data_IF_896303301283
#
_entry.id   IF_896303301283
#
_cell.length_a   1.000
_cell.length_b   1.000
_cell.length_c   1.000
_cell.angle_alpha   90.00
_cell.angle_beta   90.00
_cell.angle_gamma   90.00
#
_symmetry.space_group_name_H-M   'P 1'
#
loop_
_entity.id
_entity.type
_entity.pdbx_description
1 polymer ?
#
# COMPACT_ATOMS: atom_id res chain seq x y z
N UNK A 1 -12.98 15.98 22.74
CA UNK A 1 -13.33 14.70 22.42
C UNK A 1 -13.62 15.01 21.00
N UNK A 2 -12.89 14.75 19.81
CA UNK A 2 -13.18 14.89 18.77
C UNK A 2 -14.40 13.72 18.39
N UNK A 3 -15.46 14.23 17.33
CA UNK A 3 -16.34 13.04 16.74
C UNK A 3 -15.45 11.99 16.05
N UNK A 4 -15.97 10.63 15.77
CA UNK A 4 -15.43 9.75 14.79
C UNK A 4 -14.92 9.96 13.43
N UNK A 5 -15.62 10.85 13.27
CA UNK A 5 -15.87 11.78 11.86
C UNK A 5 -13.90 11.96 12.09
N UNK A 6 -13.91 13.17 12.86
CA UNK A 6 -12.73 14.17 12.83
C UNK A 6 -11.67 13.50 12.92
N UNK A 7 -11.68 12.14 14.27
CA UNK A 7 -10.60 11.41 14.54
C UNK A 7 -10.16 11.12 13.17
N UNK A 8 -11.02 10.16 12.21
CA UNK A 8 -10.49 9.79 11.32
C UNK A 8 -9.38 10.71 10.08
N UNK A 9 -10.68 11.74 9.91
CA UNK A 9 -9.58 12.50 9.50
C UNK A 9 -8.12 13.20 9.61
N UNK A 10 -8.31 13.58 11.07
CA UNK A 10 -6.82 13.44 11.52
C UNK A 10 -6.09 12.41 11.48
N UNK A 11 -6.70 11.18 11.50
CA UNK A 11 -5.82 9.95 11.09
C UNK A 11 -5.41 9.94 9.59
N UNK A 12 -6.24 10.26 8.42
CA UNK A 12 -5.90 10.18 7.54
C UNK A 12 -4.69 11.24 7.24
N UNK A 13 -4.98 12.65 7.94
CA UNK A 13 -4.23 13.07 7.64
C UNK A 13 -2.38 12.83 8.17
N UNK A 14 -2.50 12.37 9.39
CA UNK A 14 -1.16 11.93 9.52
C UNK A 14 -0.75 10.49 8.69
N UNK A 15 -1.38 9.94 8.04
CA UNK A 15 -0.58 9.04 6.98
C UNK A 15 -0.23 9.32 5.57
N UNK A 16 -0.62 10.93 5.30
CA UNK A 16 -0.17 11.49 4.15
C UNK A 16 0.60 12.67 4.64
N UNK A 17 1.04 12.53 6.04
CA UNK A 17 1.87 13.76 6.00
C UNK A 17 3.22 13.44 5.21
N UNK A 18 3.84 12.67 4.75
CA UNK A 18 4.93 12.45 3.70
C UNK A 18 4.79 13.36 2.66
N UNK A 19 3.31 14.00 2.40
CA UNK A 19 3.28 14.91 1.46
C UNK A 19 3.82 16.54 1.42
N UNK A 20 4.38 16.76 2.76
CA UNK A 20 4.81 17.69 3.38
C UNK A 20 6.39 18.00 2.85
N UNK A 21 6.84 18.83 1.90
CA UNK A 21 8.20 18.91 1.67
C UNK A 21 8.94 19.52 3.29
N UNK A 22 8.48 19.97 4.27
CA UNK A 22 8.83 19.93 5.91
C UNK A 22 8.31 20.05 6.57
N UNK A 23 8.69 20.45 8.21
CA UNK A 23 7.85 20.62 9.35
C UNK A 23 7.35 21.64 8.85
N UNK A 24 7.73 22.56 8.90
CA UNK A 24 6.68 24.19 8.83
C UNK A 24 5.64 23.84 8.32
N UNK A 25 5.65 23.30 7.12
CA UNK A 25 4.56 23.08 6.20
C UNK A 25 3.62 22.38 6.83
N UNK A 26 3.54 21.11 7.43
CA UNK A 26 2.86 20.22 8.09
C UNK A 26 2.53 20.80 9.47
N UNK A 27 3.18 21.44 10.24
CA UNK A 27 2.33 22.41 11.29
C UNK A 27 1.67 23.27 10.88
N UNK A 28 2.25 24.31 9.95
CA UNK A 28 0.73 24.94 9.37
C UNK A 28 -0.45 24.36 8.83
N UNK A 29 -0.29 23.66 8.15
CA UNK A 29 -1.24 22.57 7.99
C UNK A 29 -2.70 21.91 9.14
N UNK A 30 -1.35 21.44 10.20
CA UNK A 30 -1.85 20.94 11.15
C UNK A 30 -3.06 21.90 12.17
N UNK A 31 -2.02 23.46 12.25
CA UNK A 31 -3.21 24.21 13.12
C UNK A 31 -3.47 24.50 11.85
N UNK A 32 -3.64 24.75 10.54
CA UNK A 32 -5.25 25.40 9.53
C UNK A 32 -5.85 24.47 9.74
N UNK A 33 -6.23 23.09 9.94
CA UNK A 33 -6.82 22.18 9.60
C UNK A 33 -7.89 21.89 10.75
N UNK A 34 -6.64 21.55 12.36
CA UNK A 34 -7.13 20.86 13.41
C UNK A 34 -6.66 22.01 14.51
N UNK A 35 -6.80 23.30 14.60
CA UNK A 35 -6.65 24.06 15.81
C UNK A 35 -7.07 23.87 17.22
N UNK A 36 -7.97 23.13 17.10
CA UNK A 36 -9.12 23.06 18.69
C UNK A 36 -8.50 21.50 18.70
N UNK A 37 -7.81 20.62 18.57
CA UNK A 37 -7.34 19.22 18.80
C UNK A 37 -6.49 19.70 20.40
N UNK A 38 -6.44 18.31 21.33
CA UNK A 38 -6.03 18.12 22.58
C UNK A 38 -5.03 17.64 22.01
N UNK A 39 -3.35 17.75 22.49
CA UNK A 39 -2.29 16.91 22.50
C UNK A 39 -2.45 15.50 22.59
N UNK A 40 -3.84 14.85 23.66
CA UNK A 40 -4.24 13.59 24.00
C UNK A 40 -5.03 12.89 22.68
N UNK A 41 -5.74 14.04 21.63
CA UNK A 41 -6.94 13.56 20.42
C UNK A 41 -5.78 13.21 19.78
N UNK A 42 -4.69 14.21 19.28
CA UNK A 42 -3.22 13.88 18.79
C UNK A 42 -2.83 12.64 18.57
N UNK A 43 -2.46 12.39 19.74
CA UNK A 43 -1.43 11.28 20.62
C UNK A 43 -1.88 9.94 19.74
N UNK A 44 -3.90 9.86 20.76
CA UNK A 44 -4.44 8.75 20.55
C UNK A 44 -4.59 8.57 18.40
N UNK A 45 -4.68 9.74 17.49
CA UNK A 45 -4.85 9.41 16.05
C UNK A 45 -3.65 8.95 15.64
N UNK A 46 -2.34 9.51 16.31
CA UNK A 46 -1.11 9.19 15.84
C UNK A 46 -0.45 7.23 16.20
N UNK A 47 -1.37 6.70 17.34
CA UNK A 47 -1.41 5.56 17.55
C UNK A 47 -2.29 4.61 16.49
N UNK A 48 -3.23 5.10 16.36
CA UNK A 48 -4.58 4.46 15.35
C UNK A 48 -3.77 4.92 13.81
N UNK A 49 -2.98 6.00 13.68
CA UNK A 49 -2.22 5.84 12.29
C UNK A 49 -1.34 4.98 11.95
N UNK A 50 -0.68 4.58 13.17
CA UNK A 50 0.61 4.13 13.32
C UNK A 50 0.09 1.63 13.50
N UNK A 51 -0.91 1.78 13.54
CA UNK A 51 -2.11 0.88 14.01
C UNK A 51 -2.04 0.48 11.93
N UNK A 52 -3.05 1.32 11.81
CA UNK A 52 -3.48 1.19 10.09
C UNK A 52 -2.13 0.58 9.09
N UNK A 53 -1.14 1.57 9.53
CA UNK A 53 0.07 1.60 8.68
C UNK A 53 0.83 -0.17 8.61
N UNK A 54 0.57 -0.27 10.34
CA UNK A 54 1.40 -1.96 10.52
C UNK A 54 0.53 -2.73 9.53
N UNK A 55 -1.24 -2.75 9.57
CA UNK A 55 -1.94 -3.52 9.21
C UNK A 55 -1.45 -3.93 7.41
N UNK A 56 -1.54 -2.50 7.05
CA UNK A 56 -1.07 -2.17 5.78
C UNK A 56 0.16 -2.71 5.04
N UNK A 57 1.27 -2.64 5.90
CA UNK A 57 2.22 -3.37 5.65
C UNK A 57 2.13 -4.49 5.87
N UNK A 58 1.55 -5.75 6.67
CA UNK A 58 1.40 -6.95 6.91
C UNK A 58 0.29 -7.17 5.37
N UNK A 59 -0.30 -6.67 4.81
CA UNK A 59 -1.04 -7.06 3.75
C UNK A 59 -0.21 -7.01 2.35
N UNK A 60 0.53 -5.62 2.45
CA UNK A 60 1.63 -6.04 1.18
C UNK A 60 2.77 -6.67 1.55
N UNK A 61 3.11 -7.61 2.52
CA UNK A 61 3.95 -8.20 2.78
C UNK A 61 3.26 -9.64 2.59
N UNK A 62 2.06 -9.92 2.72
CA UNK A 62 1.46 -11.05 2.28
C UNK A 62 1.29 -11.28 0.63
N UNK A 63 1.09 -9.94 -0.03
CA UNK A 63 0.93 -10.07 -1.21
C UNK A 63 2.65 -9.88 -2.10
N UNK A 64 3.43 -9.70 -1.67
CA UNK A 64 4.63 -9.73 -2.12
C UNK A 64 5.38 -11.06 -1.83
N UNK A 65 5.30 -11.90 -0.51
CA UNK A 65 5.16 -13.52 -0.78
C UNK A 65 4.54 -14.39 -1.58
N UNK A 66 3.00 -13.56 -2.08
CA UNK A 66 2.19 -14.54 -2.93
C UNK A 66 2.81 -13.93 -4.47
N UNK A 67 3.76 -12.98 -4.84
CA UNK A 67 4.38 -12.72 -5.91
C UNK A 67 5.58 -13.38 -5.95
N UNK A 68 6.37 -13.62 -4.62
CA UNK A 68 7.19 -14.49 -5.01
C UNK A 68 7.34 -15.85 -5.31
N UNK A 69 6.47 -16.63 -5.47
CA UNK A 69 6.08 -17.74 -5.97
C UNK A 69 6.07 -17.66 -7.44
N UNK A 70 5.68 -16.81 -8.25
CA UNK A 70 5.98 -15.93 -9.34
C UNK A 70 6.98 -15.97 -9.69
N UNK A 71 8.35 -15.44 -8.90
CA UNK A 71 9.47 -14.80 -9.56
C UNK A 71 10.02 -16.25 -10.49
N UNK A 72 10.44 -17.11 -10.44
CA UNK A 72 10.55 -18.30 -10.97
C UNK A 72 10.58 -18.22 -12.54
N UNK A 73 9.09 -17.65 -12.59
CA UNK A 73 8.15 -17.99 -14.28
C UNK A 73 9.29 -16.31 -15.16
N UNK A 74 9.73 -15.31 -14.35
CA UNK A 74 10.48 -14.18 -14.90
C UNK A 74 12.22 -14.29 -14.96
N UNK A 75 12.10 -15.30 -14.11
CA UNK A 75 14.29 -15.52 -14.17
C UNK A 75 14.77 -15.67 -15.69
N UNK A 76 15.52 -15.16 -15.52
CA UNK A 76 16.65 -15.08 -16.98
C UNK A 76 16.19 -14.34 -18.60
N UNK A 77 14.86 -13.25 -18.18
CA UNK A 77 14.44 -12.19 -19.14
C UNK A 77 14.96 -11.30 -19.17
N UNK A 78 14.89 -10.82 -20.33
CA UNK A 78 15.87 -9.22 -20.20
C UNK A 78 15.08 -8.25 -19.81
N UNK A 79 15.87 -7.73 -19.32
CA UNK A 79 15.69 -6.19 -18.06
C UNK A 79 14.19 -5.41 -19.07
N UNK A 80 13.22 -5.20 -18.49
CA UNK A 80 12.39 -4.33 -19.26
C UNK A 80 11.41 -5.19 -20.09
N UNK A 81 11.46 -6.25 -20.16
CA UNK A 81 10.48 -7.72 -21.07
C UNK A 81 9.09 -6.67 -20.07
N UNK A 82 7.83 -6.97 -20.27
CA UNK A 82 6.52 -6.89 -19.97
C UNK A 82 6.00 -8.90 -19.04
N UNK A 83 6.10 -8.30 -18.11
CA UNK A 83 5.44 -9.69 -17.48
C UNK A 83 4.55 -10.61 -17.80
N UNK A 84 3.46 -9.58 -18.20
CA UNK A 84 2.27 -10.42 -19.49
C UNK A 84 2.57 -11.23 -20.54
N UNK A 85 3.62 -10.43 -21.50
CA UNK A 85 4.14 -11.04 -22.55
C UNK A 85 4.83 -12.67 -22.41
N UNK A 86 5.41 -12.60 -20.94
CA UNK A 86 6.95 -13.46 -20.85
C UNK A 86 5.36 -14.95 -20.43
N UNK A 87 4.66 -14.11 -19.71
CA UNK A 87 3.51 -15.21 -18.77
C UNK A 87 2.64 -16.03 -19.88
N UNK A 88 2.27 -15.02 -21.26
CA UNK A 88 1.48 -15.59 -22.23
C UNK A 88 2.15 -16.41 -23.30
N UNK A 89 3.84 -16.01 -22.90
CA UNK A 89 4.29 -16.82 -24.24
C UNK A 89 4.98 -18.27 -23.70
N UNK A 90 5.46 -18.09 -21.93
CA UNK A 90 5.58 -19.62 -21.22
C UNK A 90 4.34 -20.39 -21.04
N UNK A 91 2.91 -19.68 -20.87
CA UNK A 91 1.89 -20.43 -20.87
C UNK A 91 1.51 -21.29 -21.95
N UNK A 92 1.66 -20.41 -23.42
CA UNK A 92 1.48 -21.21 -24.72
C UNK A 92 2.70 -22.73 -24.85
N UNK A 93 3.74 -22.47 -24.29
CA UNK A 93 4.43 -23.33 -24.13
C UNK A 93 4.25 -24.59 -23.09
N UNK A 94 3.22 -24.75 -22.36
CA UNK A 94 2.81 -25.72 -21.33
C UNK A 94 3.82 -25.12 -20.13
N UNK A 95 4.30 -23.94 -20.03
CA UNK A 95 4.44 -23.72 -18.38
C UNK A 95 3.28 -23.58 -17.30
N UNK A 96 3.14 -24.48 -16.40
CA UNK A 96 2.10 -24.47 -15.28
C UNK A 96 1.94 -23.39 -14.60
N UNK A 97 3.07 -23.07 -14.24
CA UNK A 97 3.43 -21.48 -13.21
C UNK A 97 3.01 -20.11 -14.03
N UNK A 98 3.48 -20.15 -15.44
CA UNK A 98 2.61 -19.47 -15.94
C UNK A 98 1.35 -19.04 -16.54
N UNK A 99 0.77 -20.24 -16.96
CA UNK A 99 -0.95 -20.77 -16.67
C UNK A 99 -1.26 -20.22 -15.05
N UNK A 100 -0.83 -20.62 -13.78
CA UNK A 100 -0.90 -20.34 -12.85
C UNK A 100 -0.86 -18.27 -12.63
N UNK A 101 -0.09 -18.21 -13.13
CA UNK A 101 0.09 -16.69 -12.90
C UNK A 101 -1.30 -15.77 -13.69
N UNK A 102 -1.52 -16.43 -14.54
CA UNK A 102 -2.14 -15.87 -15.69
C UNK A 102 -3.84 -16.14 -15.45
N UNK A 103 -3.85 -16.78 -14.34
CA UNK A 103 -4.85 -17.65 -13.60
C UNK A 103 -5.44 -16.12 -12.38
N UNK A 104 -4.64 -15.97 -11.40
CA UNK A 104 -4.46 -15.36 -10.33
C UNK A 104 -4.94 -13.83 -10.98
N UNK A 105 -4.14 -13.26 -11.91
CA UNK A 105 -4.12 -12.04 -12.34
C UNK A 105 -5.95 -11.89 -12.89
N UNK A 106 -6.67 -12.77 -13.50
CA UNK A 106 -7.75 -12.76 -13.40
C UNK A 106 -8.65 -12.59 -12.70
N UNK A 107 -8.59 -13.62 -11.70
CA UNK A 107 -9.72 -13.33 -10.15
C UNK A 107 -9.48 -12.24 -9.91
N UNK A 108 -8.28 -11.44 -9.77
CA UNK A 108 -7.99 -9.81 -9.36
C UNK A 108 -8.84 -8.80 -10.13
N UNK A 109 -9.68 -9.10 -11.09
CA UNK A 109 -10.22 -7.93 -12.01
C UNK A 109 -12.08 -8.41 -12.03
N UNK A 110 -12.42 -9.17 -11.00
CA UNK A 110 -13.84 -9.70 -10.29
C UNK A 110 -13.96 -8.71 -9.31
#
# INVERSE_FOLDING_TARGET
MLSAARHNELVDFILTSDRFENRKELEDALVSQFAEITFDELDRAMSDAADREKERAADLDAEADALMEFMPLFEGEPKGALLGEIAIRKAAAGDPLAIKFLASLREDDL
#
